data_IF_943902215481
#
_entry.id   IF_943902215481
#
_cell.length_a   1.000
_cell.length_b   1.000
_cell.length_c   1.000
_cell.angle_alpha   90.00
_cell.angle_beta   90.00
_cell.angle_gamma   90.00
#
_symmetry.space_group_name_H-M   'P 1'
#
loop_
_entity.id
_entity.type
_entity.pdbx_description
1 polymer ?
#
# COMPACT_ATOMS: atom_id res chain seq x y z
N UNK A 1 -0.20 15.69 -13.58
CA UNK A 1 0.80 15.35 -12.38
C UNK A 1 0.99 13.57 -12.73
N UNK A 2 2.63 13.48 -12.72
CA UNK A 2 2.55 12.33 -11.89
C UNK A 2 3.13 11.89 -10.92
N UNK A 3 2.71 10.97 -10.13
CA UNK A 3 2.54 11.24 -8.56
C UNK A 3 2.84 9.30 -8.67
N UNK A 4 3.57 9.28 -7.51
CA UNK A 4 3.96 7.60 -7.21
C UNK A 4 3.25 7.49 -6.01
N UNK A 5 2.80 6.20 -5.59
CA UNK A 5 2.56 6.16 -4.06
C UNK A 5 3.72 4.65 -3.84
N UNK A 6 4.15 4.77 -2.18
CA UNK A 6 5.00 3.81 -1.99
C UNK A 6 3.51 3.45 -0.68
N UNK A 7 3.63 1.87 -0.07
CA UNK A 7 3.21 1.91 0.89
C UNK A 7 3.59 0.04 1.67
N UNK A 8 3.39 0.23 2.95
CA UNK A 8 3.75 -0.61 3.17
C UNK A 8 2.90 -1.58 3.66
N UNK A 9 2.58 -2.81 3.59
CA UNK A 9 1.13 -3.78 3.77
C UNK A 9 0.46 -3.17 4.82
N UNK A 10 -0.87 -3.36 4.44
CA UNK A 10 -1.88 -3.18 5.55
C UNK A 10 -1.92 -4.76 6.34
N UNK A 11 -1.70 -4.49 8.00
CA UNK A 11 -0.79 -5.52 8.91
C UNK A 11 -2.03 -5.08 9.98
N UNK A 12 -3.00 -5.74 10.83
CA UNK A 12 -4.02 -5.78 11.78
C UNK A 12 -3.08 -5.39 12.79
N UNK A 13 -3.46 -4.55 13.80
CA UNK A 13 -2.70 -3.74 14.29
C UNK A 13 -1.44 -2.86 14.25
N UNK A 14 -1.11 -2.66 13.42
CA UNK A 14 0.05 -2.14 12.71
C UNK A 14 -0.53 -0.79 11.99
N UNK A 15 0.27 0.38 11.85
CA UNK A 15 0.03 1.43 11.05
C UNK A 15 1.14 1.20 9.96
N UNK A 16 -0.12 1.85 9.24
CA UNK A 16 0.76 1.53 7.79
C UNK A 16 1.07 3.36 7.00
N UNK A 17 2.62 3.00 6.83
CA UNK A 17 3.38 4.18 6.29
C UNK A 17 3.04 4.48 4.76
N UNK A 18 2.49 5.19 4.18
CA UNK A 18 2.36 5.59 3.01
C UNK A 18 3.51 7.02 2.44
N UNK A 19 4.23 6.99 1.50
CA UNK A 19 4.81 7.86 0.63
C UNK A 19 4.22 8.17 -0.48
N UNK A 20 4.08 9.49 -0.74
CA UNK A 20 3.81 10.37 -1.82
C UNK A 20 4.82 10.98 -2.47
N UNK A 21 5.36 10.15 -3.87
CA UNK A 21 5.98 11.27 -4.76
C UNK A 21 5.38 12.20 -5.72
N UNK A 22 5.78 13.44 -5.69
CA UNK A 22 5.31 14.29 -6.92
C UNK A 22 6.45 14.71 -7.56
N UNK A 23 6.81 13.94 -8.91
CA UNK A 23 7.90 13.82 -9.88
C UNK A 23 7.89 15.63 -10.21
N UNK A 24 9.33 15.97 -10.33
CA UNK A 24 10.03 16.70 -10.84
C UNK A 24 9.13 18.12 -10.03
N UNK A 25 8.70 18.12 -8.68
CA UNK A 25 8.25 18.99 -7.84
C UNK A 25 9.25 19.55 -6.63
N UNK A 26 9.11 20.69 -6.65
CA UNK A 26 10.13 21.31 -5.66
C UNK A 26 9.23 21.14 -4.34
N UNK A 27 8.27 22.04 -4.49
CA UNK A 27 6.52 22.20 -3.75
C UNK A 27 5.60 21.46 -3.90
N UNK A 28 4.81 20.61 -3.24
CA UNK A 28 3.26 19.99 -3.63
C UNK A 28 2.60 20.54 -2.73
N UNK A 29 1.28 20.53 -2.98
CA UNK A 29 0.21 20.41 -2.24
C UNK A 29 -0.80 19.44 -2.13
N UNK A 30 -1.73 18.93 -1.64
CA UNK A 30 -2.08 17.91 -1.78
C UNK A 30 -2.95 17.33 -0.18
N UNK A 31 -3.91 16.69 -0.14
CA UNK A 31 -5.04 16.10 0.73
C UNK A 31 -4.91 14.87 0.85
N UNK A 32 -4.40 13.82 1.89
CA UNK A 32 -4.63 12.24 1.86
C UNK A 32 -5.96 12.01 2.75
N UNK A 33 -6.41 10.99 2.07
CA UNK A 33 -7.65 10.49 2.77
C UNK A 33 -7.47 8.90 2.98
N UNK A 34 -7.28 7.96 4.00
CA UNK A 34 -7.19 6.91 3.98
C UNK A 34 -8.47 6.16 4.45
N UNK A 35 -9.15 5.06 3.95
CA UNK A 35 -10.32 4.51 4.50
C UNK A 35 -10.06 2.76 4.29
N UNK A 36 -10.57 2.22 5.63
CA UNK A 36 -9.99 0.68 5.55
C UNK A 36 -11.59 0.15 6.24
N UNK A 37 -12.06 -0.46 5.02
CA UNK A 37 -13.55 -1.30 5.16
C UNK A 37 -14.68 0.05 5.43
N UNK A 38 -14.13 1.28 4.87
CA UNK A 38 -15.32 2.21 5.20
C UNK A 38 -15.54 3.24 6.30
N UNK A 39 -14.01 2.63 6.93
CA UNK A 39 -13.72 3.75 8.10
C UNK A 39 -12.40 4.44 7.79
N UNK A 40 -12.27 5.68 7.96
CA UNK A 40 -11.72 6.67 8.04
C UNK A 40 -9.94 6.09 9.13
N UNK A 41 -8.90 5.93 8.49
CA UNK A 41 -7.90 5.16 9.30
C UNK A 41 -6.51 6.57 8.62
N UNK A 42 -6.68 7.70 8.26
CA UNK A 42 -5.50 8.21 7.93
C UNK A 42 -6.78 10.08 6.93
N UNK A 43 -6.66 11.06 7.78
CA UNK A 43 -7.14 12.12 6.95
C UNK A 43 -6.63 13.39 7.28
N UNK A 44 -5.40 13.60 6.42
CA UNK A 44 -4.71 14.42 6.29
C UNK A 44 -4.68 15.83 5.43
N UNK A 45 -5.28 16.81 5.69
CA UNK A 45 -5.98 17.89 4.84
C UNK A 45 -4.61 18.84 4.59
N UNK A 46 -4.56 19.85 3.55
CA UNK A 46 -3.70 20.67 3.30
C UNK A 46 -2.26 20.12 3.34
N UNK A 47 -1.51 19.13 3.46
CA UNK A 47 -0.40 18.56 3.42
C UNK A 47 0.41 19.22 2.47
N UNK A 48 1.96 19.10 2.91
CA UNK A 48 2.89 20.23 2.15
C UNK A 48 3.89 19.49 1.82
N UNK A 49 4.69 18.26 0.68
CA UNK A 49 5.71 18.26 0.29
C UNK A 49 6.81 19.22 0.15
N UNK A 50 7.77 18.86 0.39
CA UNK A 50 9.00 19.97 0.65
C UNK A 50 9.84 18.51 -0.81
N UNK A 51 10.58 19.02 -1.74
CA UNK A 51 11.17 18.23 -2.92
C UNK A 51 10.22 17.24 -3.35
N UNK A 52 9.29 17.39 -3.36
CA UNK A 52 8.17 16.33 -4.19
C UNK A 52 7.51 15.42 -3.34
N UNK A 53 8.35 15.09 -2.41
CA UNK A 53 7.87 13.70 -1.44
C UNK A 53 7.12 14.21 0.03
N UNK A 54 6.30 13.44 -0.05
CA UNK A 54 5.61 13.54 1.43
C UNK A 54 5.40 12.24 2.33
N UNK A 55 5.99 11.98 3.30
CA UNK A 55 5.37 10.67 4.70
C UNK A 55 4.69 10.72 5.42
N UNK A 56 3.47 10.01 5.82
CA UNK A 56 2.29 9.96 6.16
C UNK A 56 2.00 8.49 7.00
N UNK A 57 1.43 8.31 7.96
CA UNK A 57 1.10 7.14 9.05
C UNK A 57 -0.37 7.14 9.26
N UNK A 58 -0.85 5.98 8.60
CA UNK A 58 -2.01 5.75 9.56
C UNK A 58 -2.16 5.59 10.80
N UNK A 59 -3.45 5.92 11.10
CA UNK A 59 -3.38 5.11 12.48
C UNK A 59 -3.51 3.43 12.69
N UNK A 60 -3.14 2.53 13.78
CA UNK A 60 -3.52 1.00 13.57
C UNK A 60 -4.43 0.40 13.06
N UNK A 61 -4.32 -0.50 12.19
CA UNK A 61 -5.27 -0.85 10.87
C UNK A 61 -6.00 -1.79 11.56
N UNK A 62 -7.63 -2.17 11.50
CA UNK A 62 -8.20 -2.53 12.20
C UNK A 62 -8.08 -3.96 12.07
N UNK A 63 -7.80 -4.09 10.77
CA UNK A 63 -7.27 -5.53 10.11
C UNK A 63 -6.43 -5.89 9.24
N UNK A 64 -5.81 -6.61 8.59
CA UNK A 64 -5.50 -6.80 7.17
C UNK A 64 -6.10 -7.08 5.63
N UNK A 65 -7.41 -5.80 6.10
CA UNK A 65 -8.29 -6.26 5.19
C UNK A 65 -7.61 -5.14 3.86
N UNK A 66 -8.54 -5.14 1.95
CA UNK A 66 -7.27 -3.99 1.54
C UNK A 66 -7.79 -2.50 2.27
N UNK A 67 -6.88 -1.73 1.46
CA UNK A 67 -7.03 -0.12 2.11
C UNK A 67 -7.16 0.97 1.22
N UNK A 68 -7.42 1.62 1.08
CA UNK A 68 -8.40 3.04 0.36
C UNK A 68 -7.02 3.85 0.30
N UNK A 69 -6.54 4.41 -0.12
CA UNK A 69 -6.38 5.80 -0.53
C UNK A 69 -6.42 6.61 -1.91
N UNK A 70 -6.98 7.58 -1.05
CA UNK A 70 -7.21 8.80 -2.38
C UNK A 70 -5.97 9.90 -1.88
N UNK A 71 -5.79 10.49 -2.71
CA UNK A 71 -4.57 11.95 -3.07
C UNK A 71 -5.82 12.99 -3.60
N UNK A 72 -5.69 14.02 -3.40
CA UNK A 72 -6.22 15.15 -3.76
C UNK A 72 -4.91 16.09 -4.10
N UNK A 73 -4.69 16.37 -5.35
CA UNK A 73 -3.85 17.28 -5.71
C UNK A 73 -4.10 19.06 -5.71
N UNK A 74 -3.39 19.51 -4.57
CA UNK A 74 -4.02 21.12 -4.58
C UNK A 74 -3.04 21.96 -5.09
N UNK A 75 -2.34 21.55 -6.01
CA UNK A 75 -1.41 23.00 -7.01
C UNK A 75 0.20 22.95 -5.84
N UNK A 76 0.75 23.55 -6.80
CA UNK A 76 2.31 23.70 -6.57
C UNK A 76 3.01 25.11 -5.83
N UNK A 77 3.38 25.00 -5.13
CA UNK A 77 4.25 26.13 -4.15
C UNK A 77 3.70 26.11 -3.33
N UNK A 78 4.88 27.32 -2.66
CA UNK A 78 4.50 27.74 -0.86
C UNK A 78 3.10 28.41 -0.92
N UNK A 79 3.16 29.89 -1.56
CA UNK A 79 2.76 30.99 -1.19
C UNK A 79 1.19 31.09 -2.22
N UNK A 80 0.62 31.38 -2.29
CA UNK A 80 -0.57 32.04 -2.92
C UNK A 80 -0.30 33.22 -3.89
N UNK A 81 -0.50 32.90 -4.79
CA UNK A 81 -1.35 31.73 -5.88
C UNK A 81 -0.55 30.85 -6.49
N UNK A 82 -1.20 29.50 -5.95
CA UNK A 82 -0.69 28.16 -6.04
C UNK A 82 -0.65 27.97 -7.70
N UNK A 83 0.21 26.81 -8.28
CA UNK A 83 0.09 26.84 -9.40
C UNK A 83 -0.27 25.23 -9.97
N UNK A 84 -0.84 24.89 -11.44
CA UNK A 84 -1.22 24.09 -11.70
C UNK A 84 -3.25 23.55 -11.34
N UNK A 85 -3.34 22.53 -11.40
CA UNK A 85 -4.88 21.85 -11.18
C UNK A 85 -4.91 21.97 -9.21
N UNK A 86 -6.21 22.33 -9.12
CA UNK A 86 -6.60 22.58 -8.05
C UNK A 86 -7.59 21.69 -7.43
N UNK A 87 -8.00 21.09 -6.69
CA UNK A 87 -8.81 19.83 -6.38
C UNK A 87 -9.09 18.77 -7.46
N UNK A 88 -7.74 18.53 -8.16
CA UNK A 88 -7.76 17.19 -8.74
C UNK A 88 -7.87 15.85 -8.07
N UNK A 89 -8.41 14.65 -8.13
CA UNK A 89 -8.01 13.32 -7.59
C UNK A 89 -6.91 12.95 -8.74
N UNK A 90 -5.83 12.63 -8.23
CA UNK A 90 -4.67 12.19 -8.66
C UNK A 90 -4.35 10.48 -8.42
N UNK A 91 -4.75 10.04 -7.57
CA UNK A 91 -4.46 9.13 -6.98
C UNK A 91 -5.67 8.15 -6.34
N UNK A 92 -5.95 7.02 -6.47
CA UNK A 92 -6.54 5.93 -5.87
C UNK A 92 -6.12 4.61 -6.06
N UNK A 93 -5.73 4.12 -5.24
CA UNK A 93 -5.15 2.72 -4.58
C UNK A 93 -5.84 1.94 -3.78
N UNK A 94 -6.11 1.04 -4.26
CA UNK A 94 -6.64 -0.03 -3.23
C UNK A 94 -5.43 -1.03 -2.89
N UNK A 95 -4.70 -0.76 -1.83
CA UNK A 95 -3.53 -1.32 -1.46
C UNK A 95 -3.88 -3.05 -0.41
N UNK A 96 -3.56 -4.31 -1.34
CA UNK A 96 -4.32 -5.62 -1.07
C UNK A 96 -3.02 -6.04 -0.29
N UNK A 97 -3.07 -6.92 0.70
CA UNK A 97 -2.46 -7.02 2.09
C UNK A 97 -1.36 -8.75 0.86
N UNK A 98 -0.50 -8.50 0.90
CA UNK A 98 0.50 -9.07 0.35
C UNK A 98 0.19 -10.94 1.20
N UNK A 99 -0.44 -11.82 0.24
CA UNK A 99 -1.11 -13.26 0.36
C UNK A 99 0.49 -14.22 -0.07
N UNK A 100 1.36 -13.33 -0.34
CA UNK A 100 2.78 -14.03 -1.05
C UNK A 100 3.60 -15.19 -0.13
N UNK A 101 4.03 -14.78 0.81
CA UNK A 101 4.68 -15.24 1.88
C UNK A 101 4.29 -16.67 2.59
N UNK A 102 2.86 -16.25 3.09
CA UNK A 102 2.26 -17.43 3.24
C UNK A 102 1.91 -18.57 2.38
N UNK A 103 1.65 -17.71 1.12
CA UNK A 103 1.37 -18.90 -0.10
C UNK A 103 2.13 -19.67 -0.18
N UNK A 104 3.86 -19.19 -0.54
CA UNK A 104 4.35 -19.57 -0.72
C UNK A 104 5.30 -20.55 0.39
N UNK A 105 5.06 -20.00 1.44
CA UNK A 105 5.68 -21.42 2.38
C UNK A 105 4.68 -22.74 2.47
N UNK A 106 3.10 -22.26 2.15
CA UNK A 106 2.25 -23.52 1.97
C UNK A 106 2.75 -24.13 1.03
N UNK A 107 2.63 -23.39 -0.12
CA UNK A 107 3.00 -24.46 -1.37
C UNK A 107 4.09 -25.50 -1.67
N UNK A 108 5.71 -24.56 -1.11
CA UNK A 108 6.60 -25.44 -0.54
C UNK A 108 6.63 -26.48 0.45
N UNK A 109 5.89 -26.43 1.56
CA UNK A 109 5.71 -27.83 2.08
C UNK A 109 4.68 -28.69 1.18
N UNK A 110 3.78 -28.09 0.63
CA UNK A 110 2.44 -29.26 -0.48
C UNK A 110 3.69 -30.31 -1.38
N UNK A 111 4.25 -29.01 -1.85
CA UNK A 111 5.40 -29.74 -2.43
C UNK A 111 6.08 -30.83 -2.77
N UNK A 112 7.10 -30.22 -0.95
CA UNK A 112 7.83 -31.53 -0.74
C UNK A 112 6.99 -32.42 0.20
N UNK A 113 6.06 -32.69 0.64
CA UNK A 113 4.87 -33.70 1.07
C UNK A 113 4.11 -34.96 0.07
N UNK A 114 4.28 -34.08 -1.36
CA UNK A 114 4.19 -34.70 -2.28
C UNK A 114 5.12 -35.71 -2.84
N UNK A 115 6.36 -34.68 -2.62
CA UNK A 115 7.44 -35.94 -3.39
C UNK A 115 7.78 -36.86 -2.15
N UNK A 116 7.60 -36.89 -1.00
CA UNK A 116 8.20 -37.44 0.04
C UNK A 116 7.02 -38.96 -0.32
N UNK A 117 6.16 -38.38 0.15
CA UNK A 117 4.58 -39.43 0.03
C UNK A 117 4.94 -40.30 -1.79
N UNK A 118 5.15 -39.40 -2.58
CA UNK A 118 5.27 -40.31 -3.97
C UNK A 118 6.47 -41.17 -4.30
N UNK A 119 7.77 -40.81 -3.17
CA UNK A 119 8.80 -41.22 -2.69
C UNK A 119 8.72 -43.06 -2.61
N UNK A 120 8.18 -42.77 -1.16
CA UNK A 120 7.38 -43.57 -0.72
C UNK A 120 6.45 -44.70 -0.69
N UNK A 121 5.94 -44.36 -1.59
CA UNK A 121 4.81 -45.31 -2.34
C UNK A 121 5.80 -46.79 -3.36
N UNK A 122 6.69 -46.04 -3.94
CA UNK A 122 7.83 -46.86 -4.56
C UNK A 122 8.03 -48.28 -4.22
N UNK A 123 7.82 -48.74 -3.04
CA UNK A 123 7.84 -49.38 -2.24
C UNK A 123 7.17 -50.80 -2.39
N UNK A 124 6.82 -51.59 -3.37
CA UNK A 124 5.99 -52.61 -3.87
C UNK A 124 6.76 -53.69 -2.88
N UNK A 125 5.53 -54.47 -2.14
CA UNK A 125 6.06 -55.77 -1.11
C UNK A 125 6.22 -57.09 -2.50
N UNK A 126 7.64 -57.50 -2.30
CA UNK A 126 7.60 -58.50 -3.40
C UNK A 126 6.78 -59.95 -2.53
N UNK A 127 5.25 -60.22 -3.25
CA UNK A 127 4.64 -61.90 -2.90
C UNK A 127 6.04 -62.82 -3.68
#
# INVERSE_FOLDING_TARGET
>A
TKVSIMTSAPTSGEKMEITVDFEDSEHANYDVMVTQNGAEVLNDMAAHAHEGEGMHETAPLSSSDPVEITITFQGYGIDDPKTGPIGEQVVFSNIVPEFGTVAMMILAVAIISIVAVTAKSKVIPRL
#
